data_IF_163315450038
#
_entry.id   IF_163315450038
#
_cell.length_a   1.000
_cell.length_b   1.000
_cell.length_c   1.000
_cell.angle_alpha   90.00
_cell.angle_beta   90.00
_cell.angle_gamma   90.00
#
_symmetry.space_group_name_H-M   'P 1'
#
loop_
_entity.id
_entity.type
_entity.pdbx_description
1 polymer ?
#
# COMPACT_ATOMS: atom_id res chain seq x y z
N UNK A 1 -0.79 -13.19 7.34
CA UNK A 1 0.04 -12.01 7.77
C UNK A 1 -0.77 -10.82 8.58
N UNK A 2 -0.03 -10.12 9.04
CA UNK A 2 -0.22 -8.75 9.06
C UNK A 2 0.92 -7.20 8.69
N UNK A 3 0.37 -6.11 8.67
CA UNK A 3 1.25 -5.38 7.86
C UNK A 3 0.64 -4.34 7.63
N UNK A 4 1.03 -2.83 7.31
CA UNK A 4 0.31 -2.30 7.08
C UNK A 4 0.41 -1.23 5.39
N UNK A 5 0.11 -0.70 4.98
CA UNK A 5 0.35 0.78 3.56
C UNK A 5 -0.30 1.82 4.04
N UNK A 6 0.32 2.64 3.33
CA UNK A 6 0.40 3.99 3.59
C UNK A 6 0.19 5.01 2.22
N UNK A 7 -0.52 6.49 2.87
CA UNK A 7 -0.58 7.14 1.96
C UNK A 7 -1.08 8.69 2.70
N UNK A 8 -0.29 9.84 2.04
CA UNK A 8 -0.09 10.89 2.70
C UNK A 8 -1.26 11.87 2.33
N UNK A 9 -2.39 12.04 3.39
CA UNK A 9 -3.70 12.87 3.33
C UNK A 9 -3.28 13.70 3.89
N UNK A 10 -3.70 15.32 2.95
CA UNK A 10 -3.28 16.66 3.26
C UNK A 10 -4.18 17.11 4.42
N UNK A 11 -4.86 16.88 4.74
CA UNK A 11 -5.98 17.17 6.30
C UNK A 11 -5.65 16.46 7.40
N UNK A 12 -5.13 15.21 6.96
CA UNK A 12 -4.22 14.91 8.41
C UNK A 12 -3.19 15.07 8.37
N UNK A 13 -2.60 15.71 9.52
CA UNK A 13 -1.27 16.24 10.18
C UNK A 13 -0.63 15.27 10.63
N UNK A 14 0.79 15.54 10.00
CA UNK A 14 1.62 14.61 10.59
C UNK A 14 2.54 13.40 9.16
N UNK A 15 1.68 14.00 8.14
CA UNK A 15 2.78 13.13 6.96
C UNK A 15 2.30 12.13 6.49
N UNK A 16 2.85 10.68 6.76
CA UNK A 16 1.75 9.37 6.40
C UNK A 16 1.09 9.16 7.19
N UNK A 17 -0.43 8.30 7.07
CA UNK A 17 -0.85 8.07 7.61
C UNK A 17 -0.58 6.73 7.10
N UNK A 18 -0.85 5.52 8.15
CA UNK A 18 -0.86 4.27 7.75
C UNK A 18 -2.17 3.51 8.30
N UNK A 19 -2.00 2.45 7.15
CA UNK A 19 -3.79 1.72 7.17
C UNK A 19 -2.99 -0.20 7.04
N UNK A 20 -3.78 -0.44 8.19
CA UNK A 20 -3.79 -2.14 8.79
C UNK A 20 -4.15 -2.54 7.09
N UNK A 21 -3.16 -3.99 6.82
CA UNK A 21 -3.33 -4.75 6.33
C UNK A 21 -3.28 -6.24 6.89
N UNK A 22 -4.49 -7.69 7.05
CA UNK A 22 -4.23 -8.60 7.22
C UNK A 22 -4.88 -9.39 6.35
N UNK A 23 -4.53 -10.29 6.53
CA UNK A 23 -5.21 -11.86 5.37
C UNK A 23 -4.22 -12.65 5.89
N UNK A 24 -4.89 -14.36 5.29
CA UNK A 24 -4.69 -15.59 5.18
C UNK A 24 -3.73 -15.62 4.06
N UNK A 25 -3.82 -14.96 3.14
CA UNK A 25 -3.28 -15.01 2.29
C UNK A 25 -1.60 -14.10 2.00
N UNK A 26 -0.64 -14.49 2.02
CA UNK A 26 0.52 -13.75 2.00
C UNK A 26 0.95 -13.25 0.50
N UNK A 27 0.45 -13.75 -0.64
CA UNK A 27 0.94 -13.71 -1.96
C UNK A 27 -0.11 -12.12 -2.35
N UNK A 28 -0.99 -12.00 -1.74
CA UNK A 28 -1.98 -10.61 -1.81
C UNK A 28 -1.38 -9.43 -1.99
N UNK A 29 -0.40 -8.80 -1.30
CA UNK A 29 0.65 -7.89 -1.29
C UNK A 29 1.86 -7.77 -1.95
N UNK A 30 2.29 -9.20 -2.75
CA UNK A 30 3.40 -9.33 -3.46
C UNK A 30 2.95 -8.96 -4.82
N UNK A 31 1.72 -9.08 -5.23
CA UNK A 31 1.55 -9.05 -6.72
C UNK A 31 2.16 -8.00 -7.86
N UNK A 32 2.52 -8.67 -8.57
CA UNK A 32 3.72 -8.07 -9.72
C UNK A 32 2.58 -6.50 -10.76
N UNK A 33 3.69 -5.76 -10.26
CA UNK A 33 3.17 -4.38 -11.25
C UNK A 33 2.21 -4.58 -12.59
N UNK A 34 2.84 -5.84 -13.12
CA UNK A 34 2.14 -6.29 -14.60
C UNK A 34 0.88 -6.35 -13.98
N UNK A 35 0.51 -7.35 -12.98
CA UNK A 35 -0.73 -8.03 -12.90
C UNK A 35 -1.54 -6.83 -12.04
N UNK A 36 -1.16 -5.68 -11.36
CA UNK A 36 -1.97 -4.89 -10.95
C UNK A 36 -2.45 -3.94 -11.91
N UNK A 37 -1.43 -3.77 -12.78
CA UNK A 37 -1.78 -2.57 -14.06
C UNK A 37 -3.14 -3.43 -14.50
N UNK A 38 -2.66 -4.81 -15.35
CA UNK A 38 -3.63 -5.58 -15.76
C UNK A 38 -5.38 -5.52 -15.86
N UNK A 39 -4.97 -5.81 -13.47
CA UNK A 39 -6.07 -5.50 -13.39
C UNK A 39 -7.11 -4.46 -13.05
N UNK A 40 -6.15 -3.10 -12.88
CA UNK A 40 -6.71 -1.75 -13.04
C UNK A 40 -7.35 -1.41 -14.43
N UNK A 41 -6.64 -1.36 -15.64
CA UNK A 41 -7.17 -1.52 -17.47
C UNK A 41 -8.51 -2.48 -17.22
N UNK A 42 -8.65 -3.22 -16.56
CA UNK A 42 -9.77 -4.03 -16.77
C UNK A 42 -10.96 -3.70 -15.70
N UNK A 43 -10.51 -3.21 -15.28
CA UNK A 43 -11.69 -2.50 -13.98
C UNK A 43 -12.31 -1.19 -14.35
N UNK A 44 -11.24 -0.85 -15.88
CA UNK A 44 -12.08 0.99 -16.30
C UNK A 44 -11.71 2.11 -14.86
N UNK A 45 -11.03 2.10 -14.05
CA UNK A 45 -11.33 2.88 -13.49
C UNK A 45 -10.37 4.36 -14.08
N UNK A 46 -11.26 5.40 -13.52
CA UNK A 46 -10.45 6.32 -13.48
C UNK A 46 -9.90 7.69 -12.52
N UNK A 47 -8.92 7.35 -11.63
CA UNK A 47 -8.68 8.04 -10.40
C UNK A 47 -7.62 9.27 -10.64
N UNK A 48 -7.57 10.01 -9.45
CA UNK A 48 -7.21 11.23 -9.66
C UNK A 48 -5.78 11.03 -8.75
N UNK A 49 -5.59 9.52 -7.56
CA UNK A 49 -4.64 9.90 -6.90
C UNK A 49 -4.17 8.43 -6.82
N UNK A 50 -4.96 7.43 -6.73
CA UNK A 50 -4.48 5.63 -6.52
C UNK A 50 -4.24 5.11 -8.43
N UNK A 51 -2.97 4.79 -8.65
CA UNK A 51 -2.90 3.99 -9.67
C UNK A 51 -2.06 2.46 -9.65
N UNK A 52 -1.80 1.86 -10.39
CA UNK A 52 -0.75 0.42 -10.23
C UNK A 52 0.21 0.83 -9.29
N UNK A 53 1.02 1.90 -9.82
CA UNK A 53 2.92 2.12 -9.19
C UNK A 53 1.97 2.76 -7.84
N UNK A 54 1.34 3.66 -7.87
CA UNK A 54 0.96 3.92 -6.38
C UNK A 54 0.44 2.62 -5.42
N UNK A 55 -0.34 1.87 -5.82
CA UNK A 55 -0.32 0.74 -5.21
C UNK A 55 0.60 -0.22 -4.66
N UNK A 56 1.77 -0.32 -5.35
CA UNK A 56 2.95 -0.82 -5.55
C UNK A 56 3.46 -0.10 -4.15
N UNK A 57 3.71 1.05 -4.25
CA UNK A 57 4.79 2.13 -3.56
C UNK A 57 4.09 2.05 -2.43
N UNK A 58 2.82 1.84 -1.80
CA UNK A 58 1.96 2.10 -0.87
C UNK A 58 2.70 1.31 0.43
N UNK A 59 3.13 0.09 0.18
CA UNK A 59 3.56 -1.10 0.90
C UNK A 59 5.35 -0.26 1.39
N UNK A 60 5.41 -0.06 0.85
CA UNK A 60 6.96 1.00 1.13
C UNK A 60 6.66 1.49 2.43
N UNK A 61 7.19 0.85 3.63
CA UNK A 61 7.23 1.63 4.68
C UNK A 61 8.51 2.47 4.75
N UNK A 62 8.50 3.86 5.71
CA UNK A 62 9.75 4.32 6.30
C UNK A 62 10.27 3.62 7.66
N UNK A 63 12.11 3.55 7.48
CA UNK A 63 12.47 2.80 8.21
C UNK A 63 12.11 3.05 9.49
N UNK A 64 11.45 4.15 10.15
CA UNK A 64 11.66 4.23 11.28
C UNK A 64 10.06 3.43 11.87
N UNK A 65 9.56 2.96 10.62
CA UNK A 65 8.11 2.41 10.79
C UNK A 65 8.63 0.28 11.11
N UNK A 66 9.35 0.33 10.01
CA UNK A 66 10.42 -1.09 10.05
C UNK A 66 10.84 -1.44 11.61
N UNK A 67 11.46 -0.58 12.00
CA UNK A 67 11.95 -0.68 13.53
C UNK A 67 11.08 -1.07 14.63
N UNK A 68 10.04 0.07 14.91
CA UNK A 68 8.91 0.04 15.33
C UNK A 68 7.85 -1.33 15.30
N UNK A 69 8.07 -1.81 13.98
CA UNK A 69 7.08 -2.83 14.42
C UNK A 69 8.17 -4.32 14.18
N UNK A 70 9.06 -4.47 14.06
CA UNK A 70 10.23 -5.16 14.52
C UNK A 70 10.84 -5.37 16.21
N UNK A 71 10.00 -4.16 16.90
CA UNK A 71 10.98 -4.52 18.67
C UNK A 71 9.50 -4.94 19.43
N UNK A 72 8.55 -5.97 18.59
CA UNK A 72 7.28 -6.54 18.64
C UNK A 72 7.15 -7.76 18.65
#
# INVERSE_FOLDING_TARGET
MVSFYQAAIPTYYGGIMTFAWATDNDALRHLSSETIQARFHAAGLKCRYYNPAIHAAAFALPQYLHDALSAQ
#
